data_IF_989103691481
#
_entry.id   IF_989103691481
#
_cell.length_a   1.000
_cell.length_b   1.000
_cell.length_c   1.000
_cell.angle_alpha   90.00
_cell.angle_beta   90.00
_cell.angle_gamma   90.00
#
_symmetry.space_group_name_H-M   'P 1'
#
loop_
_entity.id
_entity.type
_entity.pdbx_description
1 polymer ?
#
# COMPACT_ATOMS: atom_id res chain seq x y z
N UNK A 1 -9.90 -7.90 -68.30
CA UNK A 1 -10.98 -7.89 -67.42
C UNK A 1 -10.50 -8.80 -65.80
N UNK A 2 -9.93 -8.29 -64.87
CA UNK A 2 -9.71 -9.24 -63.45
C UNK A 2 -10.04 -8.31 -62.56
N UNK A 3 -11.18 -8.78 -61.55
CA UNK A 3 -11.54 -8.43 -60.91
C UNK A 3 -11.46 -8.43 -59.60
N UNK A 4 -10.51 -7.84 -58.68
CA UNK A 4 -10.04 -7.90 -57.46
C UNK A 4 -11.29 -7.78 -56.53
N UNK A 5 -11.61 -9.01 -55.67
CA UNK A 5 -12.15 -8.75 -54.27
C UNK A 5 -11.41 -8.77 -52.95
N UNK A 6 -11.71 -7.72 -52.68
CA UNK A 6 -11.86 -6.99 -51.52
C UNK A 6 -12.16 -7.75 -50.28
N UNK A 7 -11.91 -8.64 -49.14
CA UNK A 7 -12.47 -9.26 -48.05
C UNK A 7 -12.07 -8.35 -47.18
N UNK A 8 -13.49 -7.76 -46.62
CA UNK A 8 -12.87 -7.03 -45.29
C UNK A 8 -13.15 -7.98 -44.19
N UNK A 9 -12.44 -7.65 -43.72
CA UNK A 9 -12.42 -8.84 -42.15
C UNK A 9 -12.85 -7.50 -40.96
N UNK A 10 -13.93 -7.53 -40.72
CA UNK A 10 -14.47 -7.00 -39.40
C UNK A 10 -14.66 -7.69 -38.34
N UNK A 11 -12.94 -6.76 -37.77
CA UNK A 11 -12.60 -7.28 -36.33
C UNK A 11 -14.32 -6.89 -35.21
N UNK A 12 -15.23 -7.62 -34.44
CA UNK A 12 -16.01 -7.54 -33.84
C UNK A 12 -15.02 -7.23 -32.48
N UNK A 13 -15.06 -5.66 -31.70
CA UNK A 13 -14.80 -5.40 -31.01
C UNK A 13 -15.76 -5.72 -29.76
N UNK A 14 -15.45 -6.89 -29.01
CA UNK A 14 -16.31 -7.28 -28.36
C UNK A 14 -15.96 -6.25 -26.91
N UNK A 15 -17.46 -5.99 -26.55
CA UNK A 15 -17.02 -5.06 -25.53
C UNK A 15 -16.80 -5.48 -24.13
N UNK A 16 -15.66 -5.82 -23.32
CA UNK A 16 -15.79 -6.27 -21.99
C UNK A 16 -16.46 -5.79 -20.97
N UNK A 17 -17.69 -6.39 -21.37
CA UNK A 17 -18.60 -5.84 -20.02
C UNK A 17 -18.51 -6.75 -18.94
N UNK A 18 -17.89 -5.53 -18.16
CA UNK A 18 -17.56 -5.86 -16.78
C UNK A 18 -18.70 -6.97 -16.26
N UNK A 19 -17.88 -7.77 -15.67
CA UNK A 19 -18.69 -9.31 -15.14
C UNK A 19 -19.76 -8.96 -13.99
N UNK A 20 -20.28 -8.26 -13.47
CA UNK A 20 -20.77 -8.00 -12.53
C UNK A 20 -21.21 -9.09 -11.54
N UNK A 21 -20.85 -8.88 -10.43
CA UNK A 21 -21.17 -9.92 -9.31
C UNK A 21 -22.67 -10.04 -9.12
N UNK A 22 -23.06 -11.50 -8.81
CA UNK A 22 -24.77 -11.71 -8.99
C UNK A 22 -25.59 -10.29 -7.44
N UNK A 23 -24.19 -10.25 -6.64
CA UNK A 23 -24.90 -9.55 -5.34
C UNK A 23 -23.92 -8.91 -4.89
N UNK A 24 -24.24 -7.76 -4.04
CA UNK A 24 -22.90 -7.08 -3.20
C UNK A 24 -22.12 -7.77 -1.86
N UNK A 25 -21.33 -7.37 -1.94
CA UNK A 25 -20.45 -8.19 -0.64
C UNK A 25 -20.92 -7.87 0.71
N UNK A 26 -20.98 -8.71 1.80
CA UNK A 26 -21.70 -7.95 3.42
C UNK A 26 -21.35 -6.85 3.71
N UNK A 27 -20.09 -6.36 3.40
CA UNK A 27 -19.05 -5.51 3.51
C UNK A 27 -19.98 -4.09 3.00
N UNK A 28 -20.43 -3.98 1.59
CA UNK A 28 -21.10 -3.07 1.12
C UNK A 28 -21.53 -1.81 1.81
N UNK A 29 -21.93 -2.19 2.85
CA UNK A 29 -23.12 -0.60 3.08
C UNK A 29 -21.95 0.31 4.34
N UNK A 30 -20.66 -0.90 4.60
CA UNK A 30 -20.26 0.00 5.56
C UNK A 30 -18.84 0.49 4.96
N UNK A 31 -18.61 0.03 3.55
CA UNK A 31 -17.61 0.26 2.01
C UNK A 31 -18.41 1.84 1.53
N UNK A 32 -19.44 1.62 1.28
CA UNK A 32 -20.10 2.54 0.72
C UNK A 32 -19.66 3.94 1.99
N UNK A 33 -20.04 4.10 2.88
CA UNK A 33 -20.13 5.48 3.55
C UNK A 33 -18.71 5.53 3.75
N UNK A 34 -17.80 4.69 3.59
CA UNK A 34 -16.18 5.08 3.96
C UNK A 34 -15.96 5.84 2.03
N UNK A 35 -17.01 5.99 1.40
CA UNK A 35 -16.89 6.51 0.10
C UNK A 35 -16.27 5.42 -0.94
N UNK A 36 -16.38 4.20 -0.88
CA UNK A 36 -16.10 2.82 -2.01
C UNK A 36 -16.31 3.43 -3.18
N UNK A 37 -17.75 3.67 -3.46
CA UNK A 37 -18.01 3.91 -4.69
C UNK A 37 -18.12 4.77 -5.31
N UNK A 38 -17.00 6.07 -4.95
CA UNK A 38 -16.13 7.38 -5.46
C UNK A 38 -14.93 7.04 -5.46
N UNK A 39 -14.11 6.01 -4.78
CA UNK A 39 -12.75 6.22 -5.32
C UNK A 39 -12.33 5.26 -5.85
N UNK A 40 -13.17 3.93 -6.23
CA UNK A 40 -12.81 2.62 -6.86
C UNK A 40 -12.93 2.84 -8.46
N UNK A 41 -12.71 2.09 -9.17
CA UNK A 41 -12.67 1.52 -9.96
C UNK A 41 -13.70 0.68 -10.73
N UNK A 42 -14.61 1.04 -11.93
CA UNK A 42 -16.18 0.20 -12.40
C UNK A 42 -15.89 -1.02 -12.30
N UNK A 43 -14.77 -1.78 -12.42
CA UNK A 43 -14.08 -3.33 -12.24
C UNK A 43 -14.22 -3.70 -10.99
N UNK A 44 -13.72 -3.04 -10.05
CA UNK A 44 -13.73 -3.07 -8.46
C UNK A 44 -14.88 -3.45 -8.10
N UNK A 45 -15.75 -2.09 -8.42
CA UNK A 45 -17.16 -1.49 -7.89
C UNK A 45 -18.10 -3.07 -8.27
N UNK A 46 -17.84 -3.35 -9.68
CA UNK A 46 -18.47 -4.56 -10.09
C UNK A 46 -18.24 -5.89 -9.52
N UNK A 47 -17.51 -6.42 -8.77
CA UNK A 47 -16.61 -7.04 -8.62
C UNK A 47 -17.44 -7.06 -6.94
N UNK A 48 -17.09 -6.21 -6.13
CA UNK A 48 -17.28 -5.68 -5.18
C UNK A 48 -19.13 -5.51 -4.52
N UNK A 49 -19.76 -4.41 -4.68
CA UNK A 49 -20.60 -3.79 -5.16
C UNK A 49 -21.55 -3.46 -6.02
N UNK A 50 -21.84 -4.31 -6.83
CA UNK A 50 -22.27 -4.19 -8.09
C UNK A 50 -23.62 -3.09 -8.02
N UNK A 51 -24.46 -3.62 -6.69
CA UNK A 51 -25.82 -3.23 -6.68
C UNK A 51 -25.59 -1.97 -5.89
N UNK A 52 -24.97 -1.52 -5.53
CA UNK A 52 -24.37 -0.53 -4.61
C UNK A 52 -23.97 0.44 -5.02
N UNK A 53 -23.28 0.31 -5.85
CA UNK A 53 -22.25 1.20 -6.81
C UNK A 53 -22.73 1.59 -7.80
N UNK A 54 -23.51 3.19 -7.72
CA UNK A 54 -24.23 3.14 -9.61
C UNK A 54 -22.83 3.24 -10.80
N UNK A 55 -21.31 3.65 -10.37
CA UNK A 55 -20.38 3.14 -10.83
C UNK A 55 -19.74 2.13 -11.32
N UNK A 56 -20.74 1.29 -10.78
CA UNK A 56 -20.12 -0.22 -11.56
C UNK A 56 -20.68 -0.83 -12.80
N UNK A 57 -21.94 -0.24 -13.45
CA UNK A 57 -22.49 -0.47 -14.36
C UNK A 57 -23.35 -1.51 -14.56
N UNK A 58 -23.81 -2.32 -13.37
CA UNK A 58 -24.48 -3.43 -12.93
C UNK A 58 -25.65 -3.18 -12.43
N UNK A 59 -26.90 -1.95 -13.20
CA UNK A 59 -27.77 -2.12 -12.89
C UNK A 59 -28.21 -0.98 -11.37
N UNK A 60 -27.04 -0.94 -10.42
CA UNK A 60 -27.26 -0.22 -9.48
C UNK A 60 -28.47 0.73 -9.41
N UNK A 61 -29.57 0.62 -8.44
CA UNK A 61 -30.50 2.06 -8.15
C UNK A 61 -29.28 2.81 -7.55
N UNK A 62 -29.54 4.35 -8.04
CA UNK A 62 -28.57 5.23 -7.37
C UNK A 62 -28.85 5.16 -5.57
N UNK A 63 -28.28 4.77 -4.89
CA UNK A 63 -28.20 4.81 -3.61
C UNK A 63 -27.30 6.91 -3.68
N UNK A 64 -28.69 7.41 -2.79
CA UNK A 64 -27.64 8.84 -2.66
C UNK A 64 -26.45 8.89 -2.41
N UNK A 65 -25.08 8.97 -2.51
CA UNK A 65 -24.01 9.41 -1.80
C UNK A 65 -23.86 10.64 -1.12
N UNK A 66 -24.69 10.70 0.06
CA UNK A 66 -24.76 11.87 0.83
C UNK A 66 -23.77 11.92 1.57
N UNK A 67 -22.64 11.10 1.74
CA UNK A 67 -21.49 11.39 2.48
C UNK A 67 -20.67 12.43 1.94
N UNK A 68 -20.79 13.83 1.93
CA UNK A 68 -19.88 14.73 2.22
C UNK A 68 -19.50 14.30 3.45
N UNK A 69 -18.19 13.40 3.55
CA UNK A 69 -17.34 12.86 4.58
C UNK A 69 -16.32 13.91 5.29
N UNK A 70 -17.09 15.04 5.62
CA UNK A 70 -16.86 15.68 6.88
C UNK A 70 -16.75 15.24 8.12
N UNK A 71 -17.83 14.04 8.33
CA UNK A 71 -17.74 13.38 9.34
C UNK A 71 -16.05 12.73 9.78
N UNK A 72 -15.48 12.62 11.03
CA UNK A 72 -14.40 12.19 11.50
C UNK A 72 -14.22 10.88 11.10
N UNK A 73 -14.31 10.07 10.36
CA UNK A 73 -14.05 8.94 9.97
C UNK A 73 -13.44 8.28 11.20
N UNK A 74 -14.43 7.70 12.20
CA UNK A 74 -13.95 6.47 13.15
C UNK A 74 -13.39 5.54 12.57
N UNK A 75 -12.05 5.63 13.10
CA UNK A 75 -10.75 4.56 12.70
C UNK A 75 -11.57 3.00 12.64
N UNK A 76 -11.02 2.25 11.75
CA UNK A 76 -11.37 0.98 11.69
C UNK A 76 -11.12 -0.17 13.31
N UNK A 77 -11.86 -0.83 13.51
CA UNK A 77 -11.00 -1.09 14.86
C UNK A 77 -10.15 -2.40 14.58
N UNK A 78 -10.43 -2.82 13.30
CA UNK A 78 -9.02 -3.71 12.92
C UNK A 78 -7.62 -3.52 12.60
N UNK A 79 -7.76 -1.65 12.83
CA UNK A 79 -6.62 -1.04 12.06
C UNK A 79 -5.51 -1.57 13.29
N UNK A 80 -5.16 -1.86 13.82
CA UNK A 80 -4.06 -2.42 15.15
C UNK A 80 -4.00 -3.40 14.63
N UNK A 81 -4.63 -4.12 14.18
CA UNK A 81 -4.31 -6.22 14.26
C UNK A 81 -3.77 -5.92 12.60
N UNK A 82 -4.44 -5.29 11.61
CA UNK A 82 -3.82 -5.01 10.17
C UNK A 82 -2.44 -4.65 10.37
N UNK A 83 -1.92 -3.82 10.79
CA UNK A 83 -0.74 -3.11 10.90
C UNK A 83 0.36 -3.94 11.78
N UNK A 84 0.00 -4.23 12.53
CA UNK A 84 0.87 -5.20 13.15
C UNK A 84 0.95 -6.87 12.46
N UNK A 85 0.29 -6.91 11.89
CA UNK A 85 0.33 -7.99 10.99
C UNK A 85 1.75 -8.30 9.75
N UNK A 86 2.59 -9.11 10.38
CA UNK A 86 3.75 -9.00 9.79
C UNK A 86 4.32 -9.32 8.30
N UNK A 87 2.93 -10.06 7.70
CA UNK A 87 2.98 -10.29 6.43
C UNK A 87 2.38 -9.16 5.55
N UNK A 88 1.54 -8.47 5.83
CA UNK A 88 0.96 -7.83 5.34
C UNK A 88 1.05 -6.10 5.96
N UNK A 89 1.59 -5.74 6.61
CA UNK A 89 1.33 -4.38 7.60
C UNK A 89 0.96 -3.33 7.07
N UNK A 90 -0.66 -3.01 7.17
CA UNK A 90 -0.92 -1.77 6.51
C UNK A 90 -0.63 -0.63 6.21
N UNK A 91 -0.27 -0.19 7.14
CA UNK A 91 0.24 1.10 6.68
C UNK A 91 1.47 0.97 6.14
N UNK A 92 2.25 -0.41 6.11
CA UNK A 92 3.53 -0.18 5.06
C UNK A 92 2.85 -0.48 3.30
N UNK A 93 1.79 -0.94 3.40
CA UNK A 93 1.63 -1.78 1.85
C UNK A 93 0.12 -1.10 1.49
N UNK A 94 -0.54 -0.29 2.36
CA UNK A 94 -2.24 0.00 1.85
C UNK A 94 -1.86 1.59 0.97
N UNK A 95 -2.61 2.05 -0.08
CA UNK A 95 -2.65 3.03 -0.87
C UNK A 95 -2.90 4.67 0.58
N UNK A 96 -2.65 5.84 0.02
CA UNK A 96 -2.54 6.84 0.99
C UNK A 96 -3.66 7.15 1.20
N UNK A 97 -4.64 6.85 0.25
CA UNK A 97 -6.50 7.15 0.26
C UNK A 97 -6.54 5.90 1.37
N UNK A 98 -6.28 4.89 1.31
CA UNK A 98 -6.60 3.28 1.58
C UNK A 98 -6.76 3.90 3.51
N UNK A 99 -5.36 4.56 3.71
CA UNK A 99 -4.19 4.62 5.15
C UNK A 99 -5.66 5.89 5.55
N UNK A 100 -5.70 6.76 5.07
CA UNK A 100 -6.68 7.48 5.15
C UNK A 100 -8.47 7.66 5.47
N UNK A 101 -8.86 6.49 4.27
CA UNK A 101 -10.19 6.38 4.99
C UNK A 101 -10.37 5.23 6.24
N UNK A 102 -9.48 4.53 6.23
CA UNK A 102 -9.57 2.82 6.85
C UNK A 102 -8.91 3.22 8.45
N UNK A 103 -7.88 3.65 8.40
CA UNK A 103 -6.79 3.82 9.57
C UNK A 103 -6.16 5.21 9.41
N UNK A 104 -6.54 5.47 9.53
CA UNK A 104 -5.66 7.70 9.44
C UNK A 104 -5.17 7.90 10.87
N UNK A 105 -5.08 7.62 12.43
CA UNK A 105 -4.68 7.50 13.81
C UNK A 105 -3.33 6.83 13.13
N UNK A 106 -3.76 5.09 13.19
CA UNK A 106 -2.84 3.77 13.26
C UNK A 106 -1.53 4.21 12.08
N UNK A 107 -1.97 4.76 11.59
CA UNK A 107 -1.10 5.06 9.76
C UNK A 107 -0.70 6.34 10.06
N UNK A 108 -0.47 7.71 10.75
CA UNK A 108 -0.49 8.74 10.73
C UNK A 108 0.66 9.30 10.12
N UNK A 109 1.60 8.18 10.82
CA UNK A 109 3.49 8.32 10.36
C UNK A 109 3.31 8.41 9.10
N UNK A 110 3.14 7.32 8.56
CA UNK A 110 2.64 7.00 6.68
C UNK A 110 1.75 7.56 6.05
N UNK A 111 0.79 8.66 6.40
CA UNK A 111 0.24 9.60 5.83
C UNK A 111 0.60 10.94 5.66
N UNK A 112 1.79 11.55 6.76
CA UNK A 112 2.36 12.25 7.24
C UNK A 112 3.65 11.74 7.37
N UNK A 113 4.84 11.61 6.56
CA UNK A 113 5.70 11.08 6.94
C UNK A 113 6.77 12.35 7.83
N UNK A 114 6.87 11.60 9.25
CA UNK A 114 7.33 12.50 10.19
C UNK A 114 8.70 12.28 10.35
N UNK A 115 9.02 10.62 9.69
CA UNK A 115 10.53 10.73 9.57
C UNK A 115 11.29 10.46 8.10
N UNK A 116 12.28 10.30 7.66
CA UNK A 116 12.99 10.86 6.64
C UNK A 116 13.19 8.88 6.19
N UNK A 117 12.97 8.10 7.07
CA UNK A 117 13.26 6.83 7.09
C UNK A 117 12.31 6.00 7.85
N UNK A 118 12.07 4.75 7.35
CA UNK A 118 11.43 4.11 8.95
C UNK A 118 11.84 2.67 8.15
N UNK A 119 12.06 1.84 10.02
CA UNK A 119 12.38 0.57 9.00
C UNK A 119 10.78 -0.54 9.89
N UNK A 120 10.56 -1.29 9.24
CA UNK A 120 9.38 -2.43 9.82
C UNK A 120 9.82 -3.77 10.58
N UNK A 121 10.16 -4.01 11.64
CA UNK A 121 10.92 -5.48 11.66
C UNK A 121 9.62 -6.13 12.74
N UNK A 122 10.12 -7.71 11.97
CA UNK A 122 8.67 -8.45 12.66
C UNK A 122 9.67 -9.02 14.05
N UNK A 123 8.61 -8.85 15.72
CA UNK A 123 9.07 -8.95 16.45
C UNK A 123 7.61 -10.24 16.90
N UNK A 124 8.37 -11.16 16.87
CA UNK A 124 7.20 -12.42 17.25
C UNK A 124 5.94 -12.54 15.92
N UNK A 125 4.56 -12.06 16.34
CA UNK A 125 3.35 -11.98 15.65
C UNK A 125 3.26 -10.58 14.89
N UNK A 126 4.38 -9.59 15.50
CA UNK A 126 3.75 -8.36 15.42
C UNK A 126 4.83 -7.73 14.62
N UNK A 127 4.36 -6.55 13.73
CA UNK A 127 5.23 -5.45 13.26
C UNK A 127 5.85 -4.45 14.07
N UNK A 128 7.07 -4.11 14.26
CA UNK A 128 6.98 -2.74 15.00
C UNK A 128 7.43 -1.88 14.25
N UNK A 129 7.37 -0.45 13.98
CA UNK A 129 7.65 0.98 12.99
C UNK A 129 9.01 1.09 13.76
N UNK A 130 10.36 1.73 13.77
CA UNK A 130 11.29 2.43 13.71
C UNK A 130 11.25 3.72 13.01
N UNK A 131 11.07 4.68 13.16
CA UNK A 131 11.88 5.77 12.53
C UNK A 131 13.03 6.34 12.49
N UNK A 132 13.53 7.17 11.49
CA UNK A 132 14.92 7.80 12.12
C UNK A 132 15.10 9.02 10.71
N UNK A 133 15.44 10.27 11.37
CA UNK A 133 15.80 11.34 10.54
C UNK A 133 16.88 11.74 10.36
N UNK A 134 17.37 12.27 8.96
CA UNK A 134 18.93 11.98 8.46
C UNK A 134 19.89 12.17 9.38
N UNK A 135 21.10 11.29 8.93
CA UNK A 135 22.14 11.09 9.95
C UNK A 135 22.18 10.24 10.57
N UNK A 136 20.61 9.97 11.18
CA UNK A 136 20.56 8.97 12.53
C UNK A 136 20.43 7.15 11.81
N UNK A 137 21.80 6.36 12.55
CA UNK A 137 21.53 5.10 12.42
C UNK A 137 20.24 4.36 13.00
N UNK A 138 19.76 3.66 12.59
CA UNK A 138 18.19 2.93 12.52
C UNK A 138 18.71 1.87 13.25
N UNK A 139 18.48 1.28 14.33
CA UNK A 139 18.58 -0.14 15.33
C UNK A 139 17.91 -0.67 14.58
N UNK A 140 18.00 -1.88 14.25
CA UNK A 140 16.57 -2.92 13.29
C UNK A 140 16.53 -3.67 14.46
N UNK A 141 17.30 -4.06 15.45
CA UNK A 141 16.92 -5.11 16.36
C UNK A 141 16.47 -6.44 16.02
N UNK A 142 16.86 -6.40 14.62
CA UNK A 142 16.84 -8.13 13.71
C UNK A 142 17.66 -9.05 14.36
N UNK A 143 17.09 -10.01 14.34
CA UNK A 143 17.45 -11.56 14.68
C UNK A 143 17.25 -12.48 14.10
N UNK A 144 18.25 -13.40 14.56
CA UNK A 144 17.45 -15.16 13.72
C UNK A 144 16.13 -15.28 14.00
N UNK A 145 15.02 -14.57 14.88
CA UNK A 145 13.50 -14.80 14.85
C UNK A 145 12.82 -13.29 14.64
N UNK A 146 13.01 -12.23 14.25
CA UNK A 146 13.10 -11.12 14.33
C UNK A 146 13.50 -10.34 13.14
N UNK A 147 12.62 -10.49 11.62
CA UNK A 147 12.95 -10.36 10.62
C UNK A 147 12.49 -8.76 9.72
N UNK A 148 13.42 -8.53 9.26
CA UNK A 148 13.50 -6.57 8.39
C UNK A 148 12.73 -7.28 7.69
N UNK A 149 11.26 -6.32 7.52
CA UNK A 149 9.95 -6.85 6.80
C UNK A 149 9.74 -5.49 5.58
N UNK A 150 10.08 -4.33 5.95
CA UNK A 150 9.51 -3.72 4.80
C UNK A 150 10.42 -2.13 5.69
N UNK A 151 11.14 -1.36 4.38
CA UNK A 151 11.51 0.11 4.72
C UNK A 151 11.22 0.76 3.94
N UNK A 152 11.09 2.02 4.38
CA UNK A 152 10.47 3.49 4.27
C UNK A 152 11.80 4.22 4.04
N UNK A 153 11.57 5.40 2.79
CA UNK A 153 12.26 6.72 2.58
C UNK A 153 12.04 7.32 1.98
N UNK A 154 11.12 8.23 2.53
CA UNK A 154 11.45 9.89 2.22
C UNK A 154 11.46 9.98 0.96
N UNK A 155 10.73 11.05 -0.23
CA UNK A 155 11.74 11.29 -1.34
C UNK A 155 12.37 11.88 -2.08
N UNK A 156 13.63 11.90 -2.43
CA UNK A 156 15.08 12.05 -2.43
C UNK A 156 15.96 11.35 -0.88
N UNK A 157 15.41 9.99 -0.28
CA UNK A 157 15.85 9.72 0.70
C UNK A 157 16.38 8.09 0.16
N UNK A 158 17.77 7.92 0.53
CA UNK A 158 17.90 6.35 0.56
C UNK A 158 18.06 5.67 1.33
N UNK A 159 17.85 4.32 1.39
CA UNK A 159 18.33 3.48 3.30
C UNK A 159 19.49 2.45 2.52
N UNK A 160 20.45 2.44 3.63
CA UNK A 160 21.46 1.45 3.19
C UNK A 160 21.36 0.28 4.51
N UNK A 161 21.13 -0.64 3.94
CA UNK A 161 21.41 -1.87 4.99
C UNK A 161 22.80 -2.32 5.22
N UNK A 162 22.91 -2.73 6.90
CA UNK A 162 24.23 -3.37 7.30
C UNK A 162 24.39 -4.42 8.00
N UNK A 163 25.38 -5.12 8.19
CA UNK A 163 25.39 -5.99 9.16
C UNK A 163 25.91 -5.90 10.70
N UNK A 164 26.22 -5.11 10.53
CA UNK A 164 26.55 -4.23 11.74
C UNK A 164 25.68 -2.92 12.46
N UNK A 165 25.42 -2.54 13.56
CA UNK A 165 24.42 -2.05 14.32
C UNK A 165 24.68 -0.53 14.26
N UNK A 166 25.90 -0.51 14.25
CA UNK A 166 26.50 0.85 14.19
C UNK A 166 27.39 1.18 13.48
N UNK A 167 27.22 1.37 11.27
CA UNK A 167 27.57 1.05 10.62
C UNK A 167 28.74 2.47 10.29
N UNK A 168 29.77 2.03 10.33
CA UNK A 168 30.97 3.44 9.94
C UNK A 168 30.28 3.31 8.53
N UNK A 169 31.53 4.55 7.69
CA UNK A 169 31.13 4.95 6.69
C UNK A 169 32.20 4.34 5.56
N UNK A 170 32.87 3.06 5.75
CA UNK A 170 34.01 1.92 5.40
C UNK A 170 33.54 0.65 5.86
N UNK A 171 31.93 0.48 6.30
CA UNK A 171 31.54 -0.96 5.89
C UNK A 171 30.63 -0.79 4.90
N UNK A 172 30.31 -2.13 4.44
CA UNK A 172 30.21 -3.11 3.43
C UNK A 172 28.24 -2.71 3.44
N UNK A 173 27.59 -1.90 2.36
CA UNK A 173 26.47 -2.03 2.29
C UNK A 173 25.73 -3.51 1.47
N UNK A 174 24.75 -3.75 2.38
CA UNK A 174 24.59 -5.10 2.17
C UNK A 174 23.27 -4.89 0.73
N UNK A 175 22.74 -3.58 1.05
CA UNK A 175 21.62 -3.62 0.04
C UNK A 175 21.07 -1.98 0.17
N UNK A 176 20.91 -0.85 -0.85
CA UNK A 176 20.48 -0.25 -1.07
C UNK A 176 19.23 0.41 -1.28
N UNK A 177 18.06 1.16 -1.04
CA UNK A 177 16.87 1.27 -1.13
C UNK A 177 16.67 2.95 -1.53
N UNK A 178 16.30 3.14 -2.65
CA UNK A 178 16.45 4.70 -3.26
C UNK A 178 17.31 5.31 -4.28
N UNK A 179 17.37 6.33 -4.49
CA UNK A 179 16.53 7.48 -3.80
C UNK A 179 15.17 7.00 -4.30
N UNK A 180 14.31 7.49 -3.25
CA UNK A 180 13.24 7.25 -3.47
C UNK A 180 12.26 8.44 -4.12
N UNK A 181 11.10 8.00 -5.08
CA UNK A 181 10.23 8.67 -6.13
C UNK A 181 8.86 8.31 -5.19
N UNK A 182 7.75 9.53 -5.36
CA UNK A 182 6.80 9.14 -4.93
C UNK A 182 6.04 8.59 -5.79
N UNK A 183 5.35 7.02 -6.14
CA UNK A 183 4.64 6.72 -5.01
C UNK A 183 5.13 5.96 -4.42
N UNK A 184 7.01 5.18 -4.68
CA UNK A 184 7.40 3.75 -4.00
C UNK A 184 8.38 4.75 -3.02
N UNK A 185 7.69 5.04 -2.08
CA UNK A 185 8.66 5.50 -0.73
C UNK A 185 8.74 3.84 0.65
N UNK A 186 8.08 2.83 -0.04
CA UNK A 186 7.87 1.90 0.33
C UNK A 186 8.61 0.04 0.03
N UNK A 187 9.58 -0.08 0.72
CA UNK A 187 10.39 -1.31 -0.35
C UNK A 187 10.30 -2.57 0.91
N UNK A 188 9.53 -3.43 -0.19
CA UNK A 188 9.08 -4.69 0.51
C UNK A 188 10.53 -5.69 0.55
N UNK A 189 11.33 -6.40 1.90
CA UNK A 189 12.56 -7.13 1.74
C UNK A 189 11.82 -8.86 2.26
N UNK A 190 12.40 -9.12 0.89
CA UNK A 190 12.16 -10.69 0.56
C UNK A 190 13.69 -11.70 0.60
N UNK A 191 14.73 -11.15 0.46
CA UNK A 191 16.18 -11.15 0.75
C UNK A 191 16.59 -11.64 2.30
N UNK A 192 16.77 -12.85 2.61
CA UNK A 192 17.25 -13.48 4.07
C UNK A 192 18.72 -12.29 4.75
N UNK A 193 19.35 -12.40 3.64
CA UNK A 193 20.52 -11.12 4.06
C UNK A 193 20.20 -9.53 4.68
N UNK A 194 19.30 -9.92 3.75
CA UNK A 194 18.54 -8.16 3.69
C UNK A 194 17.55 -8.02 4.96
N UNK A 195 16.87 -8.85 5.22
CA UNK A 195 16.03 -9.46 6.49
C UNK A 195 16.95 -9.56 7.80
N UNK A 196 18.02 -9.72 7.89
CA UNK A 196 19.37 -10.03 8.94
C UNK A 196 19.59 -9.17 9.14
N UNK A 197 19.62 -7.65 8.67
CA UNK A 197 20.59 -6.52 8.71
C UNK A 197 20.63 -6.01 9.95
N UNK A 198 21.70 -5.58 10.73
CA UNK A 198 21.43 -4.88 12.30
C UNK A 198 21.53 -3.32 12.06
N UNK A 199 21.85 -2.68 10.86
CA UNK A 199 22.14 -1.17 11.37
C UNK A 199 21.46 -1.05 10.04
N UNK A 200 20.71 0.23 10.22
CA UNK A 200 20.25 1.25 8.68
C UNK A 200 20.68 2.49 8.85
N UNK A 201 21.12 3.13 7.75
CA UNK A 201 21.60 4.07 7.63
C UNK A 201 20.63 4.85 6.60
N UNK A 202 20.77 6.38 7.03
CA UNK A 202 19.11 7.06 6.34
C UNK A 202 20.12 8.09 5.73
N UNK A 203 20.20 8.53 4.13
CA UNK A 203 20.69 9.24 3.80
C UNK A 203 19.79 10.36 2.91
N UNK A 204 19.49 11.53 2.69
CA UNK A 204 18.53 12.44 2.10
C UNK A 204 19.06 13.30 1.68
N UNK A 205 18.99 13.68 0.00
CA UNK A 205 19.43 14.88 -0.79
C UNK A 205 18.89 15.87 -1.46
#
# INVERSE_FOLDING_TARGET
RVLLAIVGCATLFGGASATCAAADNVNCPTWIKSGFCDNYSPVTLAVSCPKSCPKAGCGATAVPSTGTNTTTVTENANCAKWNNDPKNGFCATATADQKKIFCKTTCAAEIAAVDDCAVFVQTGDKSVRTGGNRTTTIKTAATTTNLLMNVFAKEKCTVGLYSVEAPAATDTVIKSYGPATAPSQYFKITVAAEQAAKGVTCMCT
#
